data_IF_711980876731
#
_entry.id   IF_711980876731
#
_cell.length_a   1.000
_cell.length_b   1.000
_cell.length_c   1.000
_cell.angle_alpha   90.00
_cell.angle_beta   90.00
_cell.angle_gamma   90.00
#
_symmetry.space_group_name_H-M   'P 1'
#
loop_
_entity.id
_entity.type
_entity.pdbx_description
1 polymer ?
#
# COMPACT_ATOMS: atom_id res chain seq x y z
N UNK A 1 17.40 6.80 8.66
CA UNK A 1 17.13 5.39 9.04
C UNK A 1 16.96 4.75 8.08
N UNK A 2 17.15 3.63 7.92
CA UNK A 2 16.13 2.29 7.07
C UNK A 2 15.46 1.39 7.42
N UNK A 3 13.99 1.68 7.84
CA UNK A 3 12.91 0.45 8.05
C UNK A 3 12.93 -0.23 6.91
N UNK A 4 12.83 -1.73 7.40
CA UNK A 4 12.99 -2.89 6.67
C UNK A 4 11.76 -4.05 6.96
N UNK A 5 10.67 -4.05 6.39
CA UNK A 5 9.77 -4.90 6.19
C UNK A 5 9.94 -5.83 5.59
N UNK A 6 10.30 -6.34 5.31
CA UNK A 6 10.74 -7.60 4.15
C UNK A 6 9.95 -8.86 5.31
N UNK A 7 9.53 -9.80 4.07
CA UNK A 7 8.47 -10.04 5.27
C UNK A 7 7.16 -10.14 6.07
N UNK A 8 6.93 -9.01 6.15
CA UNK A 8 5.65 -8.54 6.96
C UNK A 8 4.78 -8.36 5.96
N UNK A 9 3.55 -9.21 6.47
CA UNK A 9 2.30 -8.11 5.79
C UNK A 9 1.41 -7.08 6.57
N UNK A 10 1.03 -6.29 6.24
CA UNK A 10 0.48 -5.11 6.18
C UNK A 10 -0.84 -5.04 5.89
N UNK A 11 -2.07 -5.04 6.53
CA UNK A 11 -3.03 -4.37 6.16
C UNK A 11 -3.56 -2.95 6.53
N UNK A 12 -3.74 -2.14 5.40
CA UNK A 12 -4.12 -0.44 5.36
C UNK A 12 -5.74 -0.27 5.35
N UNK A 13 -6.47 -0.17 6.01
CA UNK A 13 -7.69 0.00 5.88
C UNK A 13 -7.96 1.53 5.09
N UNK A 14 -8.92 1.61 4.46
CA UNK A 14 -9.06 3.00 3.79
C UNK A 14 -8.14 3.95 3.02
N UNK A 15 -7.53 2.63 2.71
CA UNK A 15 -6.24 2.83 1.92
C UNK A 15 -6.38 3.19 0.24
N UNK A 16 -7.38 3.67 -0.07
CA UNK A 16 -7.25 3.68 -1.94
C UNK A 16 -7.16 5.11 -1.90
N UNK A 17 -7.10 5.71 -1.42
CA UNK A 17 -6.70 7.73 -1.10
C UNK A 17 -5.92 8.16 -0.31
N UNK A 18 -5.71 9.45 -0.03
CA UNK A 18 -5.15 10.69 0.98
C UNK A 18 -4.55 9.82 1.90
N UNK A 19 -4.62 9.60 2.71
CA UNK A 19 -3.09 9.12 4.15
C UNK A 19 -3.25 7.80 4.40
N UNK A 20 -4.27 6.78 3.72
CA UNK A 20 -3.90 5.47 4.06
C UNK A 20 -2.93 5.29 2.64
N UNK A 21 -3.46 5.67 1.37
CA UNK A 21 -2.49 5.40 0.62
C UNK A 21 -0.81 5.51 0.41
N UNK A 22 -0.48 6.92 1.38
CA UNK A 22 0.34 7.23 1.90
C UNK A 22 1.48 6.15 2.19
N UNK A 23 0.35 5.50 3.65
CA UNK A 23 1.18 4.67 4.71
C UNK A 23 0.87 3.72 3.76
N UNK A 24 0.28 2.68 2.74
CA UNK A 24 0.69 1.84 1.92
C UNK A 24 1.87 1.83 1.31
N UNK A 25 1.85 2.74 0.75
CA UNK A 25 2.81 3.12 -0.35
C UNK A 25 4.48 2.96 0.62
N UNK A 26 4.28 3.87 1.48
CA UNK A 26 5.45 3.79 1.97
C UNK A 26 5.87 1.93 2.74
N UNK A 27 4.82 1.38 3.39
CA UNK A 27 5.00 0.25 3.77
C UNK A 27 5.62 -1.11 2.41
N UNK A 28 4.92 -0.48 1.69
CA UNK A 28 5.89 -1.12 0.07
C UNK A 28 7.12 -1.06 0.29
N UNK A 29 7.27 0.33 0.12
CA UNK A 29 8.45 0.67 -0.20
C UNK A 29 9.56 0.23 0.80
N UNK A 30 9.02 0.03 1.83
CA UNK A 30 9.97 -0.41 3.04
C UNK A 30 9.90 -2.10 3.19
N UNK A 31 9.23 -3.23 1.72
CA UNK A 31 9.58 -4.44 1.43
C UNK A 31 8.42 -5.39 2.08
N UNK A 32 7.40 -4.87 2.76
CA UNK A 32 5.92 -5.14 3.31
C UNK A 32 5.10 -5.68 2.09
N UNK A 33 4.70 -6.57 2.24
CA UNK A 33 3.34 -7.08 1.60
C UNK A 33 1.94 -6.54 1.86
N UNK A 34 1.43 -5.72 1.07
CA UNK A 34 0.39 -4.86 1.53
C UNK A 34 -0.76 -5.13 0.99
N UNK A 35 -1.46 -5.47 1.98
CA UNK A 35 -3.31 -5.62 1.62
C UNK A 35 -3.75 -4.46 1.94
N UNK A 36 -4.77 -3.43 -0.08
CA UNK A 36 -5.19 -2.68 0.15
C UNK A 36 -6.97 -3.15 0.36
N UNK A 37 -7.26 -1.89 1.22
CA UNK A 37 -9.10 -1.83 1.68
C UNK A 37 -9.48 -0.75 0.62
N UNK A 38 -10.79 -0.56 0.49
CA UNK A 38 -11.48 0.14 -0.07
C UNK A 38 -13.20 -0.24 -0.33
N UNK A 39 -14.21 0.62 -0.66
CA UNK A 39 -15.80 0.33 -0.53
C UNK A 39 -15.91 -0.10 -2.68
N UNK A 40 -14.95 0.15 -2.96
CA UNK A 40 -15.07 -0.39 -4.27
C UNK A 40 -13.98 -0.86 -5.53
N UNK A 41 -13.92 -1.80 -6.08
CA UNK A 41 -12.89 -2.36 -6.21
C UNK A 41 -12.13 -1.68 -7.20
N UNK A 42 -12.72 -0.79 -8.00
CA UNK A 42 -11.92 0.28 -9.01
C UNK A 42 -11.13 1.17 -8.21
N UNK A 43 -11.89 1.40 -6.87
CA UNK A 43 -10.55 2.28 -6.11
C UNK A 43 -9.53 1.47 -5.52
N UNK A 44 -9.62 0.27 -5.35
CA UNK A 44 -8.98 -0.56 -4.81
C UNK A 44 -7.76 -0.93 -6.04
N UNK A 45 -7.87 -1.28 -7.40
CA UNK A 45 -7.27 -1.67 -8.03
C UNK A 45 -6.36 -0.42 -8.94
N UNK A 46 -6.94 0.39 -8.56
CA UNK A 46 -6.18 1.85 -9.41
C UNK A 46 -5.37 2.28 -7.88
N UNK A 47 -5.39 2.22 -6.67
CA UNK A 47 -4.63 2.32 -5.73
C UNK A 47 -3.34 1.31 -5.84
N UNK A 48 -3.64 0.20 -5.99
CA UNK A 48 -2.90 -1.08 -5.81
C UNK A 48 -1.67 -0.75 -7.45
N UNK A 49 -2.22 -0.64 -8.53
CA UNK A 49 -1.43 -0.07 -10.41
C UNK A 49 -0.45 1.18 -9.54
N UNK A 50 -0.81 1.81 -8.89
CA UNK A 50 -0.27 3.42 -8.51
C UNK A 50 0.62 2.80 -7.59
N UNK A 51 0.11 1.88 -6.61
CA UNK A 51 1.58 1.40 -5.76
C UNK A 51 2.63 1.07 -6.18
N UNK A 52 2.45 -0.03 -7.02
CA UNK A 52 3.40 -1.13 -7.96
C UNK A 52 3.92 0.04 -8.75
N UNK A 53 2.91 0.96 -10.11
CA UNK A 53 4.18 1.70 -10.19
C UNK A 53 5.26 2.47 -10.12
N UNK A 54 5.15 2.59 -8.44
CA UNK A 54 5.73 3.92 -7.56
C UNK A 54 6.50 3.55 -6.14
N UNK A 55 6.76 2.24 -6.56
CA UNK A 55 7.79 0.62 -5.30
C UNK A 55 8.16 0.11 -6.69
N UNK A 56 9.84 -0.90 -6.33
CA UNK A 56 10.24 -2.00 -7.23
C UNK A 56 9.42 -2.94 -6.69
#
# INVERSE_FOLDING_TARGET
MKIDLSGKTALVTGSTVGIGFGIAKGLAAAGATVVINGRSQDAVDSAIARIKAAVP
#
